data_IF_620062465310
#
_entry.id   IF_620062465310
#
_cell.length_a   1.000
_cell.length_b   1.000
_cell.length_c   1.000
_cell.angle_alpha   90.00
_cell.angle_beta   90.00
_cell.angle_gamma   90.00
#
_symmetry.space_group_name_H-M   'P 1'
#
loop_
_entity.id
_entity.type
_entity.pdbx_description
1 polymer ?
#
# COMPACT_ATOMS: atom_id res chain seq x y z
N UNK A 1 14.00 -7.96 -25.31
CA UNK A 1 12.79 -8.82 -25.83
C UNK A 1 11.73 -8.35 -26.35
N UNK A 2 11.50 -8.60 -27.76
CA UNK A 2 10.94 -8.00 -29.11
C UNK A 2 12.35 -6.56 -29.72
N UNK A 3 12.06 -5.60 -29.18
CA UNK A 3 12.79 -4.82 -29.60
C UNK A 3 14.65 -4.95 -29.71
N UNK A 4 15.25 -5.67 -28.98
CA UNK A 4 16.31 -6.48 -29.14
C UNK A 4 16.57 -7.95 -30.10
N UNK A 5 15.40 -8.31 -30.81
CA UNK A 5 15.22 -9.08 -31.45
C UNK A 5 14.92 -8.93 -33.02
N UNK A 6 15.30 -7.44 -32.92
CA UNK A 6 14.39 -6.57 -34.32
C UNK A 6 13.04 -6.92 -34.80
N UNK A 7 12.36 -7.57 -33.68
CA UNK A 7 11.02 -7.62 -33.84
C UNK A 7 9.77 -6.13 -33.36
N UNK A 8 8.89 -6.00 -34.46
CA UNK A 8 8.30 -4.62 -34.31
C UNK A 8 6.82 -5.21 -33.36
N UNK A 9 6.81 -4.16 -32.45
CA UNK A 9 5.22 -4.94 -31.45
C UNK A 9 4.34 -4.18 -32.19
N UNK A 10 3.48 -5.34 -32.54
CA UNK A 10 2.24 -4.85 -33.06
C UNK A 10 0.91 -4.07 -32.08
N UNK A 11 -0.06 -3.69 -32.62
CA UNK A 11 -1.08 -3.33 -31.55
C UNK A 11 -1.49 -4.20 -30.15
N UNK A 12 -2.02 -5.73 -30.75
CA UNK A 12 -2.03 -6.54 -30.03
C UNK A 12 -0.65 -6.67 -28.66
N UNK A 13 0.49 -6.21 -28.99
CA UNK A 13 1.37 -6.24 -28.26
C UNK A 13 1.28 -5.44 -26.69
N UNK A 14 0.95 -3.79 -27.63
CA UNK A 14 0.83 -2.90 -27.13
C UNK A 14 -0.66 -2.73 -25.72
N UNK A 15 -1.34 -3.65 -26.06
CA UNK A 15 -2.72 -3.61 -25.73
C UNK A 15 -2.54 -4.67 -24.42
N UNK A 16 -2.10 -5.62 -24.67
CA UNK A 16 -2.14 -6.32 -23.58
C UNK A 16 -0.93 -6.16 -22.64
N UNK A 17 0.55 -5.32 -23.00
CA UNK A 17 1.36 -4.94 -22.02
C UNK A 17 0.93 -3.65 -21.11
N UNK A 18 -0.07 -2.98 -21.57
CA UNK A 18 -0.62 -1.38 -20.70
C UNK A 18 -1.80 -2.56 -19.91
N UNK A 19 -2.26 -3.51 -20.16
CA UNK A 19 -2.99 -4.40 -19.52
C UNK A 19 -3.04 -4.44 -18.36
N UNK A 20 -1.14 -5.33 -18.71
CA UNK A 20 -0.65 -6.01 -17.28
C UNK A 20 -0.14 -4.77 -16.63
N UNK A 21 0.80 -3.60 -17.36
CA UNK A 21 0.60 -3.00 -16.27
C UNK A 21 -0.24 -1.62 -15.67
N UNK A 22 -0.91 -1.80 -16.31
CA UNK A 22 -2.51 -0.92 -15.32
C UNK A 22 -3.02 -1.98 -13.92
N UNK A 23 -3.14 -3.01 -14.48
CA UNK A 23 -3.53 -3.72 -12.92
C UNK A 23 -2.63 -4.21 -11.75
N UNK A 24 -1.12 -3.99 -11.98
CA UNK A 24 -0.12 -3.86 -11.54
C UNK A 24 -0.29 -1.89 -10.54
N UNK A 25 -0.81 -1.37 -10.92
CA UNK A 25 -0.58 0.18 -10.88
C UNK A 25 0.68 0.95 -11.27
N UNK A 26 0.84 0.28 -12.01
CA UNK A 26 2.18 0.96 -13.00
C UNK A 26 1.83 1.36 -14.08
N UNK A 27 0.69 3.01 -13.94
CA UNK A 27 0.14 3.41 -14.36
C UNK A 27 1.33 4.59 -15.04
N UNK A 28 2.08 5.06 -14.73
CA UNK A 28 3.26 6.42 -15.47
C UNK A 28 3.74 4.97 -16.34
N UNK A 29 4.15 3.87 -16.43
CA UNK A 29 4.92 3.20 -17.45
C UNK A 29 4.05 2.67 -18.47
N UNK A 30 2.34 2.13 -18.20
CA UNK A 30 1.61 2.29 -19.59
C UNK A 30 1.37 3.60 -19.75
N UNK A 31 1.40 4.58 -19.23
CA UNK A 31 0.88 5.82 -20.22
C UNK A 31 2.18 6.29 -21.10
N UNK A 32 3.88 5.92 -20.65
CA UNK A 32 4.89 6.20 -21.52
C UNK A 32 4.81 5.05 -22.89
N UNK A 33 4.27 3.82 -22.19
CA UNK A 33 4.48 3.28 -23.54
C UNK A 33 3.39 3.35 -24.84
N UNK A 34 2.22 4.24 -24.29
CA UNK A 34 1.08 4.43 -25.17
C UNK A 34 1.28 5.78 -25.85
N UNK A 35 2.01 6.58 -25.56
CA UNK A 35 3.04 7.58 -26.07
C UNK A 35 4.00 7.36 -26.62
N UNK A 36 4.49 6.14 -26.62
CA UNK A 36 5.72 5.59 -27.83
C UNK A 36 4.69 4.97 -28.73
N UNK A 37 3.52 4.22 -28.60
CA UNK A 37 2.99 4.04 -29.55
C UNK A 37 2.35 4.60 -30.27
N UNK A 38 1.65 5.56 -29.93
CA UNK A 38 0.85 6.96 -30.50
C UNK A 38 2.49 7.52 -31.80
N UNK A 39 3.52 7.68 -31.03
CA UNK A 39 4.33 8.38 -32.05
C UNK A 39 4.91 7.50 -33.08
N UNK A 40 4.75 6.07 -32.83
CA UNK A 40 4.85 5.26 -33.69
C UNK A 40 3.44 5.51 -34.82
N UNK A 41 2.76 6.02 -34.37
CA UNK A 41 1.52 5.92 -35.62
C UNK A 41 0.31 4.52 -35.07
N UNK A 42 0.52 4.03 -34.38
CA UNK A 42 -0.50 2.94 -33.83
C UNK A 42 -1.15 3.22 -33.82
N UNK A 43 -2.63 2.96 -34.17
CA UNK A 43 -3.99 3.15 -33.21
C UNK A 43 -4.36 2.35 -32.09
N UNK A 44 -4.01 2.99 -30.99
CA UNK A 44 -4.01 2.19 -29.85
C UNK A 44 -5.22 3.03 -29.00
N UNK A 45 -5.75 2.20 -28.11
CA UNK A 45 -7.03 2.71 -28.06
C UNK A 45 -6.85 2.97 -26.01
N UNK A 46 -7.09 3.88 -25.45
CA UNK A 46 -7.06 4.34 -24.21
C UNK A 46 -7.96 3.55 -23.44
N UNK A 47 -7.59 2.76 -22.70
CA UNK A 47 -8.73 1.76 -21.77
C UNK A 47 -8.24 2.46 -20.10
N UNK A 48 -9.42 2.63 -19.42
CA UNK A 48 -9.11 2.33 -18.30
C UNK A 48 -8.81 0.59 -17.29
N UNK A 49 -7.57 0.19 -16.68
CA UNK A 49 -7.77 -0.54 -16.23
C UNK A 49 -7.83 -0.66 -15.11
N UNK A 50 -8.44 -1.79 -14.49
CA UNK A 50 -8.90 -2.24 -13.40
C UNK A 50 -7.62 -2.65 -12.82
N UNK A 51 -7.19 -1.60 -11.50
CA UNK A 51 -5.72 -2.36 -10.52
C UNK A 51 -6.27 -3.63 -9.70
N UNK A 52 -5.50 -4.36 -9.93
CA UNK A 52 -5.92 -5.49 -8.52
C UNK A 52 -5.57 -5.41 -7.08
N UNK A 53 -6.29 -5.64 -6.32
CA UNK A 53 -6.54 -5.28 -5.01
C UNK A 53 -5.14 -5.69 -4.24
N UNK A 54 -4.46 -6.78 -4.94
CA UNK A 54 -2.89 -6.59 -4.17
C UNK A 54 -1.89 -5.65 -4.35
N UNK A 55 -2.37 -4.92 -5.65
CA UNK A 55 -1.33 -3.83 -6.20
C UNK A 55 -1.49 -2.33 -5.56
N UNK A 56 -3.24 -2.54 -5.23
CA UNK A 56 -3.54 -1.55 -4.71
C UNK A 56 -3.37 -0.43 -3.31
N UNK A 57 -2.47 0.69 -3.44
CA UNK A 57 -1.92 1.12 -2.13
C UNK A 57 -2.41 0.83 -0.73
N UNK A 58 -2.36 0.25 -0.28
CA UNK A 58 -3.02 -0.07 1.47
C UNK A 58 -2.42 1.73 1.84
N UNK A 59 -3.86 2.55 2.27
CA UNK A 59 -3.48 3.50 2.50
C UNK A 59 -2.56 3.57 4.06
N UNK A 60 -1.33 3.82 4.11
CA UNK A 60 -0.97 3.88 5.08
C UNK A 60 -1.24 5.06 6.41
N UNK A 61 -2.28 4.49 7.18
CA UNK A 61 -2.59 5.55 7.92
C UNK A 61 -1.73 5.77 8.80
N UNK A 62 -1.03 7.21 8.47
CA UNK A 62 0.04 7.88 9.16
C UNK A 62 -0.09 7.27 11.01
N UNK A 63 0.36 6.42 11.40
CA UNK A 63 0.40 6.16 13.23
C UNK A 63 0.76 7.69 13.96
N UNK A 64 -0.01 8.60 13.32
CA UNK A 64 -0.07 9.61 14.24
C UNK A 64 0.21 9.29 16.26
N UNK A 65 1.71 9.91 16.61
CA UNK A 65 1.64 9.08 17.45
C UNK A 65 0.92 10.40 18.74
N UNK A 66 -0.04 9.85 18.75
CA UNK A 66 -1.13 10.45 19.95
C UNK A 66 -0.16 11.03 21.19
N UNK A 67 0.16 12.26 21.06
CA UNK A 67 0.67 12.84 22.17
C UNK A 67 -0.16 13.17 23.62
N UNK A 68 0.25 12.28 24.28
CA UNK A 68 -0.73 12.44 25.27
C UNK A 68 -0.48 13.81 26.04
N UNK A 69 -1.78 13.77 26.61
CA UNK A 69 -1.87 15.32 27.05
C UNK A 69 -1.32 15.24 29.19
N UNK A 70 -1.37 16.12 29.47
CA UNK A 70 0.13 15.72 30.89
C UNK A 70 -1.25 14.99 31.75
N UNK A 71 -3.01 15.19 32.27
CA UNK A 71 -3.44 14.57 33.01
C UNK A 71 -3.44 12.71 32.31
N UNK A 72 -3.63 12.67 31.27
CA UNK A 72 -3.39 11.04 30.69
C UNK A 72 -2.00 10.13 31.00
N UNK A 73 -0.99 11.05 30.94
CA UNK A 73 0.74 10.52 31.27
C UNK A 73 0.23 10.46 32.72
N UNK A 74 -0.23 11.38 33.55
CA UNK A 74 -0.25 11.23 35.19
C UNK A 74 -0.99 10.12 35.46
N UNK A 75 -2.56 9.64 34.69
CA UNK A 75 -3.41 8.56 35.20
C UNK A 75 -2.49 7.31 34.85
N UNK A 76 -2.04 6.84 33.28
CA UNK A 76 -0.95 6.19 33.00
C UNK A 76 0.14 6.24 34.40
N UNK A 77 0.68 6.67 34.80
CA UNK A 77 1.92 6.59 35.91
C UNK A 77 0.90 6.41 37.13
N UNK A 78 -0.30 6.52 37.53
CA UNK A 78 -1.06 5.68 38.35
C UNK A 78 -1.66 4.93 38.49
N UNK A 79 -1.73 4.62 37.68
CA UNK A 79 -2.26 2.47 36.86
C UNK A 79 -1.65 2.05 36.87
N UNK A 80 0.12 1.91 36.80
CA UNK A 80 1.47 1.60 36.92
C UNK A 80 1.78 0.94 38.03
N UNK A 81 1.51 2.18 38.92
CA UNK A 81 2.13 2.54 40.11
C UNK A 81 0.89 1.57 41.26
N UNK A 82 -0.16 1.71 40.95
CA UNK A 82 -1.27 1.00 41.56
C UNK A 82 -1.12 -0.45 41.15
N UNK A 83 -0.29 -0.85 40.10
CA UNK A 83 -0.45 -2.50 39.57
C UNK A 83 1.02 -3.37 40.33
N UNK A 84 2.06 -2.34 40.23
CA UNK A 84 3.13 -2.79 40.98
C UNK A 84 3.26 -3.11 42.34
N UNK A 85 2.58 -1.95 43.27
CA UNK A 85 1.87 -1.83 44.74
C UNK A 85 1.50 -3.12 45.06
N UNK A 86 0.77 -3.72 43.75
CA UNK A 86 -0.63 -4.91 44.23
C UNK A 86 0.09 -5.97 44.03
N UNK A 87 1.21 -6.24 43.10
CA UNK A 87 2.01 -7.42 43.31
C UNK A 87 2.85 -7.62 43.98
N UNK A 88 3.30 -6.55 44.88
CA UNK A 88 4.00 -7.15 45.76
C UNK A 88 3.17 -7.37 47.05
N UNK A 89 2.12 -7.26 47.13
CA UNK A 89 0.65 -8.03 48.22
C UNK A 89 0.53 -9.35 47.57
N UNK A 90 0.93 -10.31 48.87
CA UNK A 90 0.03 -11.68 48.29
C UNK A 90 -1.15 -11.20 48.26
N UNK A 91 -1.95 -11.79 47.25
CA UNK A 91 -3.16 -11.43 46.74
C UNK A 91 -3.56 -12.92 47.77
N UNK A 92 -5.15 -11.94 48.03
CA UNK A 92 -5.84 -12.48 49.07
C UNK A 92 -5.62 -14.30 48.74
N UNK A 93 -5.15 -15.47 48.94
CA UNK A 93 -6.17 -16.46 48.45
C UNK A 93 -7.28 -16.46 47.96
N UNK A 94 -8.21 -16.94 46.82
CA UNK A 94 -9.29 -16.82 46.98
C UNK A 94 -9.94 -18.11 47.37
N UNK A 95 -10.92 -17.83 48.79
CA UNK A 95 -11.32 -18.70 48.91
C UNK A 95 -12.43 -19.45 47.84
N UNK A 96 -12.23 -20.75 47.74
CA UNK A 96 -12.85 -21.84 46.80
C UNK A 96 -14.09 -21.66 47.13
#
# INVERSE_FOLDING_TARGET
>A
MMKADGCEPGVKTYDLLMGKLGSMNRVNKANTLFNEAKKRGMAVVAKEYVVDPWYAKKAKASKEKKKETLPEKMARKRRTLKQIRLSFVKPPMGRA
#
